data_IF_377229810421
#
_entry.id   IF_377229810421
#
_cell.length_a   1.000
_cell.length_b   1.000
_cell.length_c   1.000
_cell.angle_alpha   90.00
_cell.angle_beta   90.00
_cell.angle_gamma   90.00
#
_symmetry.space_group_name_H-M   'P 1'
#
loop_
_entity.id
_entity.type
_entity.pdbx_description
1 polymer ?
#
# COMPACT_ATOMS: atom_id res chain seq x y z
N UNK A 1 1.81 27.95 29.88
CA UNK A 1 2.20 27.75 28.28
C UNK A 1 1.57 26.45 27.97
N UNK A 2 0.64 27.00 27.52
CA UNK A 2 -0.92 25.64 27.21
C UNK A 2 0.32 24.80 25.40
N UNK A 3 0.85 24.35 25.83
CA UNK A 3 1.26 23.18 24.69
C UNK A 3 0.34 22.25 23.89
N UNK A 4 -0.29 23.19 23.25
CA UNK A 4 -1.72 22.32 22.31
C UNK A 4 -0.66 21.71 21.06
N UNK A 5 -0.63 20.67 21.72
CA UNK A 5 0.23 19.49 20.60
C UNK A 5 -0.67 19.27 19.40
N UNK A 6 -0.31 19.84 18.36
CA UNK A 6 -1.46 19.82 17.10
C UNK A 6 -1.56 18.25 16.66
N UNK A 7 -2.61 17.65 16.74
CA UNK A 7 -2.92 16.17 16.57
C UNK A 7 -2.72 16.52 14.88
N UNK A 8 -1.68 15.47 14.51
CA UNK A 8 -1.85 15.21 13.03
C UNK A 8 -2.64 14.33 12.76
N UNK A 9 -3.24 14.67 12.14
CA UNK A 9 -4.53 13.46 12.03
C UNK A 9 -4.15 13.19 10.32
N UNK A 10 -2.58 12.16 10.35
CA UNK A 10 -2.63 11.39 9.15
C UNK A 10 -3.24 10.00 9.54
N UNK A 11 -3.64 9.21 8.59
CA UNK A 11 -3.43 7.51 8.67
C UNK A 11 -2.35 7.01 9.22
N UNK A 12 -1.13 7.76 8.44
CA UNK A 12 -0.20 6.79 9.45
C UNK A 12 0.08 6.75 10.68
N UNK A 13 -0.20 8.27 11.59
CA UNK A 13 -0.46 8.17 12.54
C UNK A 13 -1.09 7.88 13.67
N UNK A 14 -2.47 6.91 13.27
CA UNK A 14 -3.33 5.88 14.23
C UNK A 14 -3.54 4.95 13.51
N UNK A 15 -4.28 3.60 14.25
CA UNK A 15 -4.50 2.92 13.63
C UNK A 15 -5.47 2.76 12.87
N UNK A 16 -6.67 3.54 12.33
CA UNK A 16 -7.23 3.68 11.35
C UNK A 16 -7.48 2.65 10.94
N UNK A 17 -8.87 1.57 11.78
CA UNK A 17 -8.99 0.13 11.02
C UNK A 17 -8.17 -0.85 11.27
N UNK A 18 -6.95 -0.48 11.02
CA UNK A 18 -6.53 -1.89 11.01
C UNK A 18 -6.44 -2.65 11.57
N UNK A 19 -6.73 -4.22 11.35
CA UNK A 19 -6.66 -4.93 12.08
C UNK A 19 -8.00 -5.60 12.45
N UNK A 20 -8.84 -4.76 11.41
CA UNK A 20 -10.92 -4.92 11.33
C UNK A 20 -11.05 -6.08 11.05
N UNK A 21 -12.53 -7.03 11.12
CA UNK A 21 -13.00 -7.91 10.58
C UNK A 21 -13.70 -7.50 9.38
N UNK A 22 -13.76 -8.43 7.98
CA UNK A 22 -14.50 -8.15 6.96
C UNK A 22 -16.07 -8.52 7.24
N UNK A 23 -16.91 -8.46 8.29
CA UNK A 23 -17.75 -8.60 8.47
C UNK A 23 -18.92 -7.11 8.53
N UNK A 24 -20.15 -7.15 8.80
CA UNK A 24 -21.04 -6.44 8.36
C UNK A 24 -20.83 -4.82 8.82
N UNK A 25 -20.27 -5.07 10.14
CA UNK A 25 -20.17 -3.89 10.50
C UNK A 25 -19.11 -2.72 9.99
N UNK A 26 -17.77 -3.31 9.22
CA UNK A 26 -17.00 -3.10 8.86
C UNK A 26 -17.21 -2.45 7.25
N UNK A 27 -18.36 -3.25 6.88
CA UNK A 27 -19.33 -2.70 5.26
C UNK A 27 -20.00 -1.52 5.22
N UNK A 28 -21.03 -1.47 7.00
CA UNK A 28 -21.62 -0.55 7.08
C UNK A 28 -21.46 0.53 7.42
N UNK A 29 -20.04 0.58 7.77
CA UNK A 29 -19.43 1.32 8.55
C UNK A 29 -18.48 2.46 6.97
N UNK A 30 -18.35 2.16 5.63
CA UNK A 30 -17.82 2.38 4.91
C UNK A 30 -18.73 2.54 3.44
N UNK A 31 -20.20 2.52 3.77
CA UNK A 31 -21.39 2.43 3.36
C UNK A 31 -21.59 4.17 3.47
N UNK A 32 -22.08 4.84 2.53
CA UNK A 32 -22.24 6.09 2.57
C UNK A 32 -23.86 6.28 3.31
N UNK A 33 -24.04 7.27 3.89
CA UNK A 33 -22.93 8.32 4.32
C UNK A 33 -21.68 7.95 5.50
N UNK A 34 -20.78 7.90 5.40
CA UNK A 34 -19.64 7.92 6.21
C UNK A 34 -19.15 9.40 7.22
N UNK A 35 -18.97 9.02 8.31
CA UNK A 35 -18.79 10.13 9.03
C UNK A 35 -19.59 10.90 9.10
N UNK A 36 -21.14 10.84 8.17
CA UNK A 36 -22.30 11.94 8.70
C UNK A 36 -22.12 12.76 7.15
N UNK A 37 -21.31 12.34 6.14
CA UNK A 37 -21.23 12.78 4.72
C UNK A 37 -21.74 12.23 3.95
N UNK A 38 -22.50 12.78 3.38
CA UNK A 38 -23.63 12.10 2.10
C UNK A 38 -22.36 11.71 0.84
N UNK A 39 -21.37 12.95 0.94
CA UNK A 39 -20.32 12.37 -0.05
C UNK A 39 -19.39 11.37 -0.02
N UNK A 40 -19.43 11.17 1.04
CA UNK A 40 -18.12 9.93 1.58
C UNK A 40 -18.50 8.98 1.63
N UNK A 41 -17.87 7.54 1.62
CA UNK A 41 -17.77 6.49 1.95
C UNK A 41 -18.67 6.05 0.16
N UNK A 42 -18.60 4.20 0.49
CA UNK A 42 -18.88 3.32 -1.07
C UNK A 42 -20.72 3.68 -0.74
N UNK A 43 -21.48 3.52 -2.36
CA UNK A 43 -22.37 3.20 -2.55
C UNK A 43 -23.28 1.46 -1.74
N UNK A 44 -23.80 1.80 -1.38
CA UNK A 44 -24.74 0.31 -0.71
C UNK A 44 -24.58 -0.65 -1.87
N UNK A 45 -24.46 -0.74 -3.07
CA UNK A 45 -24.53 -1.63 -4.35
C UNK A 45 -22.72 -2.12 -4.63
N UNK A 46 -22.20 -0.93 -4.08
CA UNK A 46 -20.52 -1.19 -4.21
C UNK A 46 -20.23 -2.47 -2.87
N UNK A 47 -20.49 -1.44 -2.15
CA UNK A 47 -20.26 -1.84 -0.53
C UNK A 47 -20.81 -3.60 -0.48
N UNK A 48 -21.63 -4.12 -1.10
CA UNK A 48 -22.71 -5.44 -0.92
C UNK A 48 -21.88 -5.70 -1.88
N UNK A 49 -21.57 -5.23 -3.33
CA UNK A 49 -20.47 -6.18 -4.20
C UNK A 49 -19.35 -6.57 -3.81
N UNK A 50 -18.37 -5.54 -2.92
CA UNK A 50 -17.17 -6.08 -2.52
C UNK A 50 -17.24 -7.25 -1.30
N UNK A 51 -18.46 -6.99 -0.35
CA UNK A 51 -18.42 -7.97 0.26
C UNK A 51 -18.87 -9.31 -0.14
N UNK A 52 -19.41 -9.20 -0.96
CA UNK A 52 -20.28 -10.82 -1.99
C UNK A 52 -19.01 -11.29 -2.86
N UNK A 53 -17.55 -10.45 -3.25
CA UNK A 53 -16.57 -10.76 -3.81
C UNK A 53 -15.69 -11.78 -2.50
N UNK A 54 -15.51 -10.86 -1.67
CA UNK A 54 -14.83 -11.48 -0.79
C UNK A 54 -14.87 -12.49 0.00
N UNK A 55 -16.51 -12.91 -0.04
CA UNK A 55 -16.84 -14.40 0.70
C UNK A 55 -16.93 -15.02 -0.41
N UNK A 56 -16.69 -15.16 -1.19
CA UNK A 56 -16.43 -15.87 -2.39
C UNK A 56 -17.30 -16.05 -3.21
N UNK A 57 -18.50 -15.29 -3.85
CA UNK A 57 -19.84 -15.72 -3.95
C UNK A 57 -20.02 -15.31 -5.48
N UNK A 58 -18.75 -14.16 -5.63
CA UNK A 58 -18.35 -14.04 -7.14
C UNK A 58 -17.37 -13.71 -7.70
N UNK A 59 -17.32 -13.29 -9.09
CA UNK A 59 -15.79 -13.24 -9.29
C UNK A 59 -15.62 -12.21 -9.65
N UNK A 60 -13.70 -11.47 -9.92
CA UNK A 60 -13.24 -10.32 -10.32
C UNK A 60 -14.11 -9.49 -10.85
N UNK A 61 -14.24 -9.78 -11.89
CA UNK A 61 -14.96 -8.89 -13.45
C UNK A 61 -16.51 -9.11 -12.93
N UNK A 62 -17.19 -9.71 -12.33
CA UNK A 62 -18.57 -9.31 -11.99
C UNK A 62 -18.34 -8.44 -10.99
N UNK A 63 -17.96 -8.13 -10.40
CA UNK A 63 -17.46 -7.55 -8.60
C UNK A 63 -17.23 -6.38 -8.92
N UNK A 64 -16.37 -5.70 -10.37
CA UNK A 64 -15.51 -4.58 -10.75
C UNK A 64 -16.81 -4.01 -11.76
N UNK A 65 -17.75 -4.87 -12.32
CA UNK A 65 -18.85 -4.29 -12.95
C UNK A 65 -19.80 -3.50 -12.61
N UNK A 66 -20.06 -4.42 -11.19
CA UNK A 66 -20.96 -3.61 -10.33
C UNK A 66 -20.64 -2.58 -9.61
N UNK A 67 -19.18 -2.98 -9.23
CA UNK A 67 -18.99 -1.22 -8.23
C UNK A 67 -18.71 -0.32 -8.90
N UNK A 68 -18.49 -0.05 -10.77
CA UNK A 68 -18.20 0.81 -11.76
C UNK A 68 -19.38 1.25 -11.53
N UNK A 69 -20.74 0.52 -11.59
CA UNK A 69 -21.92 1.35 -11.76
C UNK A 69 -22.61 2.58 -11.86
N UNK A 70 -22.61 3.51 -12.46
CA UNK A 70 -22.64 4.67 -11.49
C UNK A 70 -24.64 4.71 -10.69
N UNK A 71 -24.01 5.76 -9.57
CA UNK A 71 -25.20 5.69 -9.18
C UNK A 71 -25.92 6.89 -9.37
N UNK A 72 -27.57 7.25 -9.77
CA UNK A 72 -27.99 8.12 -10.13
C UNK A 72 -27.31 9.36 -11.17
N UNK A 73 -27.23 10.50 -10.74
CA UNK A 73 -26.15 11.88 -12.26
C UNK A 73 -24.93 11.59 -11.61
N UNK A 74 -24.46 11.22 -10.63
CA UNK A 74 -22.85 11.51 -10.20
C UNK A 74 -21.62 11.25 -11.06
N UNK A 75 -20.85 11.86 -11.17
CA UNK A 75 -19.74 12.14 -12.02
C UNK A 75 -18.67 10.85 -11.97
N UNK A 76 -18.20 10.48 -12.90
CA UNK A 76 -17.36 9.50 -12.74
C UNK A 76 -15.98 9.09 -12.60
N UNK A 77 -15.75 10.06 -12.20
CA UNK A 77 -14.37 11.25 -11.33
C UNK A 77 -14.87 10.74 -9.52
N UNK A 78 -16.18 11.07 -9.10
CA UNK A 78 -16.58 11.11 -7.59
C UNK A 78 -16.85 9.17 -7.16
N UNK A 79 -17.99 8.84 -8.52
CA UNK A 79 -17.80 7.07 -8.57
C UNK A 79 -16.24 6.55 -8.57
N UNK A 80 -15.36 7.15 -9.07
CA UNK A 80 -14.02 6.29 -9.46
C UNK A 80 -13.56 6.71 -7.79
N UNK A 81 -13.50 7.74 -7.02
CA UNK A 81 -13.33 8.10 -5.73
C UNK A 81 -13.52 7.12 -4.71
N UNK A 82 -15.11 7.33 -4.80
CA UNK A 82 -15.55 5.88 -4.23
C UNK A 82 -15.11 4.73 -4.00
N UNK A 83 -15.15 3.93 -5.56
CA UNK A 83 -14.74 2.63 -5.86
C UNK A 83 -13.19 2.11 -5.16
N UNK A 84 -12.67 3.23 -5.40
CA UNK A 84 -11.15 3.17 -5.17
C UNK A 84 -10.54 3.44 -3.39
N UNK A 85 -11.31 3.98 -3.05
CA UNK A 85 -11.78 4.30 -1.61
C UNK A 85 -11.54 3.24 -0.75
N UNK A 86 -13.10 2.41 -0.88
CA UNK A 86 -13.73 1.33 -0.04
C UNK A 86 -12.00 0.37 -0.73
N UNK A 87 -11.68 -0.02 -1.36
CA UNK A 87 -10.28 -0.91 -1.59
C UNK A 87 -9.23 -0.58 -1.05
N UNK A 88 -9.20 0.78 -0.84
CA UNK A 88 -7.80 1.43 -0.19
C UNK A 88 -7.78 1.31 1.23
N UNK A 89 -9.39 1.50 1.60
CA UNK A 89 -9.32 0.98 3.13
C UNK A 89 -9.64 0.03 3.86
N UNK A 90 -10.26 -1.62 2.34
CA UNK A 90 -10.12 -2.69 2.45
C UNK A 90 -9.02 -3.32 2.51
N UNK A 91 -7.70 -2.98 1.84
CA UNK A 91 -6.58 -3.24 1.72
C UNK A 91 -5.77 -3.08 2.75
N UNK A 92 -6.14 -1.76 3.47
CA UNK A 92 -4.94 -1.48 4.64
C UNK A 92 -5.41 -2.62 6.06
N UNK A 93 -7.05 -2.10 6.04
CA UNK A 93 -7.76 -2.52 7.40
C UNK A 93 -7.93 -4.27 7.51
N UNK A 94 -8.59 -4.77 6.58
CA UNK A 94 -8.58 -6.31 6.70
C UNK A 94 -7.51 -6.95 6.55
N UNK A 95 -8.22 -8.29 7.08
CA UNK A 95 -6.91 -9.18 7.26
C UNK A 95 -5.83 -9.97 5.99
N UNK A 96 -4.46 -9.68 5.67
CA UNK A 96 -4.31 -10.27 4.41
C UNK A 96 -4.12 -11.05 3.94
N UNK A 97 -5.02 -12.16 4.31
CA UNK A 97 -5.94 -13.01 3.35
C UNK A 97 -6.66 -12.38 2.59
N UNK A 98 -7.30 -11.53 2.30
CA UNK A 98 -7.77 -10.86 1.41
C UNK A 98 -6.84 -9.97 0.54
N UNK A 99 -5.65 -9.61 0.72
CA UNK A 99 -5.15 -8.78 -0.20
C UNK A 99 -4.96 -9.27 -1.76
N UNK A 100 -4.60 -11.12 -1.88
CA UNK A 100 -4.54 -11.51 -3.49
C UNK A 100 -5.87 -11.01 -3.94
N UNK A 101 -6.91 -11.24 -3.26
CA UNK A 101 -8.49 -11.11 -4.22
C UNK A 101 -8.65 -9.19 -4.82
N UNK A 102 -8.17 -8.52 -3.38
CA UNK A 102 -8.40 -6.38 -3.44
C UNK A 102 -7.60 -6.35 -4.73
N UNK A 103 -6.30 -7.13 -5.06
CA UNK A 103 -5.04 -6.55 -5.82
C UNK A 103 -5.93 -7.34 -7.14
N UNK A 104 -6.26 -8.42 -7.34
CA UNK A 104 -7.23 -8.70 -8.30
C UNK A 104 -8.24 -7.96 -8.88
N UNK A 105 -9.05 -7.60 -8.17
CA UNK A 105 -9.75 -6.67 -8.57
C UNK A 105 -9.48 -5.69 -8.98
N UNK A 106 -8.79 -4.80 -8.38
CA UNK A 106 -8.27 -3.39 -8.80
C UNK A 106 -7.67 -4.20 -10.16
N UNK A 107 -7.09 -4.64 -10.46
CA UNK A 107 -6.37 -5.16 -11.67
C UNK A 107 -7.52 -5.27 -12.65
N UNK A 108 -8.74 -5.90 -12.82
CA UNK A 108 -9.87 -5.55 -13.19
C UNK A 108 -10.49 -4.75 -13.68
N UNK A 109 -10.51 -3.88 -12.49
CA UNK A 109 -10.75 -2.42 -12.79
C UNK A 109 -10.11 -1.45 -13.55
N UNK A 110 -8.86 -1.39 -13.41
CA UNK A 110 -7.95 -1.05 -14.52
C UNK A 110 -7.87 -1.12 -16.14
N UNK A 111 -8.50 -2.21 -16.16
CA UNK A 111 -8.56 -2.70 -17.38
C UNK A 111 -10.01 -2.29 -17.94
N UNK A 112 -11.33 -1.78 -17.52
CA UNK A 112 -12.24 -1.24 -17.89
C UNK A 112 -11.95 -0.55 -19.00
N UNK A 113 -13.40 -0.74 -20.11
CA UNK A 113 -13.25 0.19 -21.15
C UNK A 113 -13.62 1.71 -21.16
N UNK A 114 -13.69 2.23 -20.12
CA UNK A 114 -14.72 3.29 -19.96
C UNK A 114 -13.78 5.00 -19.82
N UNK A 115 -14.67 5.89 -20.77
CA UNK A 115 -13.84 6.75 -20.91
C UNK A 115 -15.21 8.36 -20.51
N UNK A 116 -14.60 9.11 -20.17
CA UNK A 116 -14.76 10.37 -20.04
C UNK A 116 -13.97 11.44 -20.45
N UNK A 117 -14.85 12.35 -21.19
CA UNK A 117 -14.18 13.87 -22.34
C UNK A 117 -13.26 12.99 -23.04
N UNK A 118 -13.17 11.81 -23.35
CA UNK A 118 -12.02 11.11 -24.49
C UNK A 118 -10.60 10.42 -23.57
N UNK A 119 -10.86 10.76 -22.27
CA UNK A 119 -9.85 10.46 -21.69
C UNK A 119 -10.63 8.73 -21.02
N UNK A 120 -9.25 7.65 -20.93
CA UNK A 120 -9.87 6.36 -19.73
C UNK A 120 -9.86 6.70 -18.40
N UNK A 121 -10.99 6.61 -17.95
CA UNK A 121 -11.06 6.35 -16.50
C UNK A 121 -10.21 5.80 -15.40
N UNK A 122 -10.54 4.54 -15.87
CA UNK A 122 -10.22 3.24 -15.04
C UNK A 122 -9.02 2.82 -15.33
N UNK A 123 -7.86 2.83 -16.73
CA UNK A 123 -6.87 2.45 -16.95
C UNK A 123 -6.10 4.19 -16.47
N UNK A 124 -6.48 4.80 -16.22
CA UNK A 124 -5.63 6.11 -15.24
C UNK A 124 -6.14 5.74 -14.01
N UNK A 125 -7.02 4.91 -13.82
CA UNK A 125 -7.28 4.76 -11.77
C UNK A 125 -5.62 4.48 -11.18
N UNK A 126 -5.69 3.31 -12.02
CA UNK A 126 -3.92 2.91 -10.98
C UNK A 126 -2.87 3.88 -10.69
N UNK A 127 -3.01 5.42 -11.38
CA UNK A 127 -2.15 6.38 -10.97
C UNK A 127 -2.78 7.11 -9.98
N UNK A 128 -4.14 6.95 -10.38
CA UNK A 128 -5.29 7.56 -9.11
C UNK A 128 -5.01 7.02 -7.84
N UNK A 129 -4.62 5.41 -7.09
CA UNK A 129 -4.62 4.82 -6.84
C UNK A 129 -3.59 5.11 -5.89
N UNK A 130 -2.34 4.85 -6.42
CA UNK A 130 -1.03 4.87 -5.97
C UNK A 130 -1.01 6.59 -5.44
N UNK A 131 -1.19 7.43 -5.98
CA UNK A 131 -1.44 9.12 -5.62
C UNK A 131 -2.20 8.98 -4.08
N UNK A 132 -3.14 8.87 -4.23
CA UNK A 132 -4.34 8.63 -2.84
C UNK A 132 -3.45 7.76 -2.26
N UNK A 133 -3.04 6.01 -2.36
CA UNK A 133 -2.10 5.43 -1.22
C UNK A 133 -1.00 6.36 -0.65
N UNK A 134 -0.09 7.04 -1.45
CA UNK A 134 1.26 7.27 -1.30
C UNK A 134 0.40 8.70 -0.06
N UNK A 135 -0.30 9.58 -0.74
CA UNK A 135 -0.84 10.75 -0.11
C UNK A 135 -1.30 10.55 1.47
N UNK A 136 -2.16 9.47 1.46
CA UNK A 136 -2.59 8.81 3.39
C UNK A 136 -1.50 7.83 3.72
N UNK A 137 -0.25 7.91 3.64
CA UNK A 137 1.15 7.24 4.04
C UNK A 137 2.31 7.84 3.92
N UNK A 138 2.46 9.33 4.05
CA UNK A 138 3.61 9.97 4.03
C UNK A 138 4.84 9.13 4.91
N UNK A 139 5.82 8.84 4.66
CA UNK A 139 6.97 8.29 5.16
C UNK A 139 7.16 8.86 6.20
N UNK A 140 7.27 10.37 6.49
CA UNK A 140 8.13 10.85 7.41
C UNK A 140 7.29 11.03 8.94
N UNK A 141 5.98 11.00 8.54
CA UNK A 141 4.96 10.92 9.52
C UNK A 141 4.92 9.84 10.66
N UNK A 142 5.09 8.23 10.51
CA UNK A 142 5.18 7.00 11.11
C UNK A 142 6.70 7.45 12.02
N UNK A 143 7.50 7.99 11.59
CA UNK A 143 8.80 8.27 12.62
C UNK A 143 8.43 9.05 13.47
N UNK A 144 7.98 9.97 13.29
CA UNK A 144 7.52 10.81 14.46
C UNK A 144 6.34 10.06 15.42
N UNK A 145 6.05 9.24 15.11
CA UNK A 145 4.79 8.68 15.52
C UNK A 145 5.19 7.80 17.02
N UNK A 146 6.45 7.54 15.96
CA UNK A 146 7.16 6.43 17.15
C UNK A 146 7.79 6.84 18.05
N UNK A 147 7.92 8.40 18.39
CA UNK A 147 8.54 9.37 18.74
C UNK A 147 8.07 9.21 20.66
N UNK A 148 6.85 8.86 20.14
CA UNK A 148 6.13 9.52 21.45
C UNK A 148 4.86 8.13 21.56
N UNK A 149 4.89 7.24 22.36
CA UNK A 149 4.29 6.40 22.61
C UNK A 149 4.37 5.31 23.45
N UNK A 150 3.52 4.36 24.17
CA UNK A 150 3.92 3.14 25.14
C UNK A 150 4.00 1.79 23.87
N UNK A 151 4.36 0.83 24.59
CA UNK A 151 5.17 -0.39 24.09
C UNK A 151 3.52 -1.04 22.99
N UNK A 152 2.71 -1.10 23.68
CA UNK A 152 1.51 -1.81 23.24
C UNK A 152 0.90 -0.58 21.60
N UNK A 153 0.72 0.48 21.75
CA UNK A 153 0.76 1.24 20.55
C UNK A 153 1.71 1.04 19.59
N UNK A 154 3.45 0.93 20.11
CA UNK A 154 4.57 0.77 19.17
C UNK A 154 4.25 -1.12 18.34
N UNK A 155 3.77 -1.86 18.96
CA UNK A 155 3.98 -3.10 18.78
C UNK A 155 2.70 -3.15 17.25
N UNK A 156 1.21 -2.53 18.00
CA UNK A 156 0.37 -2.83 16.29
C UNK A 156 0.92 -1.89 15.06
N UNK A 157 1.62 -0.57 15.33
CA UNK A 157 2.26 0.35 14.27
C UNK A 157 3.15 -0.67 13.48
N UNK A 158 3.77 -1.43 14.25
CA UNK A 158 4.48 -2.21 13.05
C UNK A 158 3.74 -3.06 12.75
N UNK A 159 3.16 -4.01 13.40
CA UNK A 159 2.63 -4.94 12.50
C UNK A 159 1.36 -4.17 10.99
N UNK A 160 1.07 -2.72 11.21
CA UNK A 160 0.28 -2.06 10.57
C UNK A 160 1.42 -1.69 9.07
N UNK A 161 2.52 -1.40 9.83
CA UNK A 161 3.68 -1.44 8.79
C UNK A 161 4.18 -2.05 7.80
N UNK A 162 4.57 -3.30 8.20
CA UNK A 162 4.87 -4.34 7.54
C UNK A 162 3.37 -5.01 6.97
N UNK A 163 2.25 -5.04 7.38
CA UNK A 163 0.95 -5.23 6.27
C UNK A 163 1.03 -4.38 5.47
N UNK A 164 1.63 -2.98 5.35
CA UNK A 164 1.39 -1.82 4.20
C UNK A 164 2.43 -2.60 3.52
N UNK A 165 3.37 -2.40 3.54
CA UNK A 165 4.72 -3.44 3.17
C UNK A 165 4.03 -4.52 1.97
N UNK A 166 3.90 -5.16 2.77
CA UNK A 166 2.78 -6.83 2.07
C UNK A 166 2.07 -6.35 0.51
N UNK A 167 0.89 -5.07 1.33
CA UNK A 167 -0.37 -4.86 -0.20
C UNK A 167 0.52 -3.97 -1.01
N UNK A 168 2.07 -2.93 -0.50
CA UNK A 168 2.22 -2.31 -1.57
C UNK A 168 3.52 -3.30 -2.61
N UNK A 169 4.13 -4.03 -2.13
CA UNK A 169 4.45 -5.42 -2.71
C UNK A 169 3.78 -6.00 -3.59
N UNK A 170 2.50 -6.90 -3.37
CA UNK A 170 1.79 -7.51 -3.76
C UNK A 170 1.19 -6.29 -4.85
N UNK A 171 0.85 -5.14 -4.70
CA UNK A 171 0.43 -4.38 -6.12
C UNK A 171 1.35 -4.23 -6.75
N UNK A 172 2.78 -3.98 -6.86
CA UNK A 172 3.79 -4.18 -7.43
C UNK A 172 3.88 -4.91 -7.93
N UNK A 173 3.37 -6.70 -7.95
CA UNK A 173 4.17 -7.36 -8.53
C UNK A 173 2.67 -8.17 -9.05
N UNK A 174 1.73 -7.19 -8.68
CA UNK A 174 0.66 -7.39 -10.04
C UNK A 174 1.01 -6.76 -10.99
N UNK A 175 0.65 -7.40 -12.10
CA UNK A 175 0.91 -6.91 -13.90
C UNK A 175 2.67 -6.23 -13.63
N UNK A 176 3.58 -6.83 -13.42
CA UNK A 176 4.58 -6.15 -13.07
C UNK A 176 5.53 -5.96 -14.95
N UNK A 177 5.51 -4.60 -15.31
CA UNK A 177 6.34 -4.60 -16.41
C UNK A 177 7.68 -4.37 -16.23
N UNK A 178 8.81 -4.02 -17.45
CA UNK A 178 10.04 -4.56 -17.19
C UNK A 178 10.61 -3.47 -16.55
N UNK A 179 10.08 -2.04 -16.20
CA UNK A 179 10.72 -0.71 -15.36
C UNK A 179 10.28 -0.66 -13.96
N UNK A 180 11.18 -0.64 -13.06
CA UNK A 180 10.90 0.03 -11.72
C UNK A 180 9.34 1.03 -11.36
N UNK A 181 8.86 1.21 -12.34
CA UNK A 181 7.66 1.86 -12.32
C UNK A 181 6.41 1.72 -12.94
N UNK A 182 6.23 0.03 -13.63
CA UNK A 182 5.61 -0.47 -14.30
C UNK A 182 5.07 -1.53 -12.50
N UNK A 183 3.88 -1.76 -12.63
CA UNK A 183 2.59 -2.64 -11.79
C UNK A 183 1.60 -1.81 -11.54
N UNK A 184 0.77 -1.94 -10.33
CA UNK A 184 -0.15 -1.22 -9.88
C UNK A 184 0.37 -0.45 -8.81
N UNK A 185 1.25 -0.36 -8.46
CA UNK A 185 2.26 0.78 -7.38
C UNK A 185 3.58 0.69 -8.33
N UNK A 186 4.49 1.31 -8.03
CA UNK A 186 5.42 1.13 -8.62
C UNK A 186 6.49 0.70 -7.68
N UNK A 187 7.48 -0.55 -8.23
CA UNK A 187 8.76 -1.34 -7.68
C UNK A 187 9.60 -0.11 -7.10
N UNK A 188 9.91 1.08 -7.43
CA UNK A 188 10.48 2.31 -7.35
C UNK A 188 10.46 2.23 -5.59
N UNK A 189 9.30 2.39 -4.62
CA UNK A 189 8.85 1.81 -3.41
C UNK A 189 9.48 0.87 -3.07
N UNK A 190 9.33 0.14 -3.35
CA UNK A 190 9.92 -1.13 -2.54
C UNK A 190 11.57 -0.68 -2.40
N UNK A 191 12.02 -0.54 -3.79
CA UNK A 191 13.60 -0.04 -3.34
C UNK A 191 14.10 1.02 -2.16
N UNK A 192 12.91 1.94 -2.36
CA UNK A 192 13.07 3.13 -1.19
C UNK A 192 13.02 2.43 0.05
N UNK A 193 11.64 1.10 0.23
CA UNK A 193 11.77 0.50 1.59
C UNK A 193 13.10 -0.17 1.84
N UNK A 194 13.46 -0.82 1.50
CA UNK A 194 14.34 -1.54 1.49
C UNK A 194 15.74 -0.64 1.44
N UNK A 195 16.16 0.19 0.84
CA UNK A 195 17.45 0.93 1.25
C UNK A 195 17.01 1.97 2.53
N UNK A 196 16.01 2.41 3.18
CA UNK A 196 15.78 3.25 4.15
C UNK A 196 16.08 1.68 5.41
N UNK A 197 15.62 0.81 5.41
CA UNK A 197 16.04 -0.13 6.53
C UNK A 197 17.28 -0.75 6.51
N UNK A 198 17.79 -0.92 5.25
CA UNK A 198 18.69 -1.75 5.29
C UNK A 198 20.36 -0.59 4.94
N UNK A 199 20.03 0.26 4.28
CA UNK A 199 20.91 0.82 4.12
C UNK A 199 21.34 2.45 5.36
N UNK A 200 20.35 2.95 5.47
CA UNK A 200 20.52 4.14 6.66
C UNK A 200 20.88 3.41 7.59
N UNK A 201 22.05 4.43 8.47
CA UNK A 201 22.84 4.51 9.43
C UNK A 201 21.25 4.51 10.41
N UNK A 202 20.65 5.70 10.14
CA UNK A 202 19.15 5.95 11.63
C UNK A 202 18.45 4.87 10.75
N UNK A 203 18.38 4.12 10.46
CA UNK A 203 17.07 2.76 10.77
C UNK A 203 16.73 2.47 11.92
N UNK A 204 15.16 2.31 11.90
CA UNK A 204 14.24 1.98 13.15
C UNK A 204 14.30 0.59 12.57
N UNK A 205 15.06 -0.30 13.44
CA UNK A 205 15.50 -1.65 12.90
C UNK A 205 14.30 -2.41 13.33
N UNK A 206 13.08 -2.14 14.08
CA UNK A 206 12.36 -3.05 14.81
C UNK A 206 11.26 -2.83 14.20
N UNK A 207 10.89 -1.90 12.84
CA UNK A 207 10.06 -1.83 12.15
C UNK A 207 10.70 -1.14 10.65
N UNK A 208 11.80 -0.88 10.18
CA UNK A 208 11.84 -0.84 9.11
C UNK A 208 12.51 -2.16 8.03
N UNK A 209 12.89 -2.76 9.01
CA UNK A 209 14.01 -4.30 8.49
C UNK A 209 12.81 -5.33 8.38
N UNK A 210 11.59 -5.16 8.88
CA UNK A 210 10.34 -6.47 8.82
C UNK A 210 9.96 -5.98 7.35
N UNK A 211 9.29 -4.64 7.29
CA UNK A 211 8.97 -3.97 5.97
C UNK A 211 9.99 -4.38 4.97
N UNK A 212 10.69 -3.71 4.88
CA UNK A 212 12.29 -4.28 3.89
C UNK A 212 11.70 -5.61 3.21
N UNK A 213 12.50 -7.04 4.48
CA UNK A 213 12.20 -8.14 4.38
C UNK A 213 10.83 -8.36 3.19
N UNK A 214 9.70 -7.80 4.16
CA UNK A 214 8.73 -8.35 2.90
C UNK A 214 9.15 -8.17 1.66
N UNK A 215 9.18 -6.79 1.49
CA UNK A 215 9.34 -6.30 -0.04
C UNK A 215 10.62 -7.54 -0.44
N UNK A 216 11.62 -8.03 -0.16
CA UNK A 216 12.24 -9.07 -0.68
C UNK A 216 11.81 -10.53 -1.02
N UNK A 217 10.88 -11.04 0.10
CA UNK A 217 9.95 -12.19 0.28
C UNK A 217 8.98 -11.98 -1.59
N UNK A 218 8.30 -11.33 -1.58
CA UNK A 218 7.14 -10.58 -2.67
C UNK A 218 7.67 -10.59 -4.02
N UNK A 219 8.75 -9.75 -4.03
CA UNK A 219 9.26 -8.77 -5.28
C UNK A 219 11.06 -9.51 -5.19
N UNK A 220 11.14 -10.32 -4.19
CA UNK A 220 12.41 -10.34 -4.41
C UNK A 220 13.34 -10.69 -5.93
N UNK A 221 12.74 -11.88 -6.83
CA UNK A 221 12.80 -12.50 -7.94
C UNK A 221 13.25 -11.07 -8.93
N UNK A 222 12.01 -10.26 -9.45
CA UNK A 222 12.10 -8.66 -9.68
C UNK A 222 13.07 -7.93 -9.94
N UNK A 223 13.45 -7.66 -7.97
CA UNK A 223 14.41 -6.52 -7.67
C UNK A 223 15.71 -7.24 -8.23
N UNK A 224 15.72 -8.99 -8.30
CA UNK A 224 17.40 -8.87 -8.23
C UNK A 224 17.28 -9.01 -9.96
N UNK A 225 16.28 -8.68 -10.66
CA UNK A 225 16.84 -9.28 -12.07
C UNK A 225 16.45 -7.25 -12.72
N UNK A 226 16.13 -6.52 -12.19
CA UNK A 226 16.19 -4.90 -11.90
C UNK A 226 18.14 -4.72 -11.93
N UNK A 227 18.41 -5.67 -10.82
CA UNK A 227 19.98 -4.95 -10.09
C UNK A 227 20.82 -6.12 -11.63
N UNK A 228 20.50 -7.25 -11.98
CA UNK A 228 20.97 -7.37 -13.25
C UNK A 228 20.85 -6.60 -14.72
N UNK A 229 20.16 -5.70 -14.73
CA UNK A 229 19.67 -4.89 -15.43
C UNK A 229 20.61 -3.65 -15.32
N UNK A 230 20.96 -3.53 -13.79
CA UNK A 230 21.54 -1.98 -13.65
C UNK A 230 20.26 -1.07 -13.70
N UNK A 231 18.91 -1.76 -13.08
CA UNK A 231 17.69 -0.65 -13.21
C UNK A 231 17.97 1.04 -12.46
N UNK A 232 17.51 1.54 -12.87
CA UNK A 232 17.53 3.21 -12.57
C UNK A 232 16.65 3.36 -11.84
N UNK A 233 16.11 3.85 -10.47
CA UNK A 233 14.69 4.69 -10.26
C UNK A 233 15.29 5.87 -8.57
N UNK A 234 14.48 6.73 -8.61
CA UNK A 234 15.22 7.80 -7.79
C UNK A 234 15.34 7.64 -6.13
N UNK A 235 14.72 6.41 -5.89
CA UNK A 235 15.10 5.75 -4.49
C UNK A 235 16.49 5.10 -4.62
N UNK A 236 17.32 4.68 -5.27
CA UNK A 236 18.90 4.26 -5.24
C UNK A 236 19.59 5.59 -5.43
N UNK A 237 19.40 6.62 -6.03
CA UNK A 237 20.33 8.22 -6.05
C UNK A 237 20.32 8.68 -4.87
N UNK A 238 20.02 8.55 -3.40
CA UNK A 238 19.82 8.80 -2.08
C UNK A 238 21.22 8.63 -1.72
N UNK A 239 22.13 10.01 -1.74
CA UNK A 239 23.36 10.10 -1.18
C UNK A 239 23.55 10.09 0.47
N UNK A 240 24.52 9.52 0.96
CA UNK A 240 25.03 9.71 2.69
C UNK A 240 24.46 8.17 3.02
N UNK A 241 24.05 7.41 2.51
CA UNK A 241 24.08 5.81 2.47
C UNK A 241 24.97 5.55 2.71
N UNK A 242 24.98 3.62 3.34
CA UNK A 242 25.80 2.83 3.52
C UNK A 242 26.10 2.05 2.38
N UNK A 243 24.91 1.98 1.29
CA UNK A 243 25.37 2.01 0.02
C UNK A 243 25.68 3.55 -0.77
N UNK A 244 26.95 3.40 -1.97
CA UNK A 244 26.83 4.96 -2.66
C UNK A 244 25.27 5.11 -3.95
N UNK A 245 25.01 6.46 -4.24
CA UNK A 245 24.26 6.35 -5.29
C UNK A 245 24.73 5.88 -6.21
N UNK A 246 23.11 5.76 -7.30
CA UNK A 246 23.47 5.03 -8.13
C UNK A 246 22.47 3.85 -8.62
N UNK A 247 22.41 3.73 -10.05
CA UNK A 247 21.69 2.01 -10.32
C UNK A 247 21.46 0.91 -9.23
N UNK A 248 20.56 0.21 -9.53
CA UNK A 248 20.45 -1.36 -8.82
C UNK A 248 21.94 -2.06 -9.38
N UNK A 249 22.61 -2.86 -8.25
CA UNK A 249 23.49 -3.49 -9.02
C UNK A 249 23.49 -5.26 -8.37
N UNK A 250 23.84 -6.31 -8.74
CA UNK A 250 24.07 -7.34 -7.88
C UNK A 250 24.63 -7.24 -7.04
N UNK A 251 25.38 -6.51 -6.98
CA UNK A 251 26.95 -5.73 -5.09
C UNK A 251 25.78 -5.54 -3.99
N UNK A 252 25.11 -4.57 -4.64
CA UNK A 252 23.77 -3.91 -3.97
C UNK A 252 22.44 -4.97 -3.23
N UNK A 253 22.21 -5.83 -4.20
CA UNK A 253 21.52 -6.54 -3.46
C UNK A 253 22.33 -8.18 -2.85
N UNK A 254 23.03 -8.25 -3.50
CA UNK A 254 24.11 -9.08 -2.46
C UNK A 254 24.10 -8.52 -0.87
N UNK A 255 24.37 -7.29 -0.93
CA UNK A 255 24.49 -6.56 0.66
C UNK A 255 23.31 -6.19 1.24
N UNK A 256 21.67 -6.27 0.82
CA UNK A 256 20.62 -6.37 1.03
C UNK A 256 20.87 -7.68 2.04
N UNK A 257 20.50 -8.41 0.52
CA UNK A 257 20.39 -9.86 1.37
C UNK A 257 21.29 -10.44 2.54
N UNK A 258 22.41 -10.04 2.69
CA UNK A 258 23.64 -10.16 3.58
C UNK A 258 23.19 -9.85 5.07
N UNK A 259 22.82 -8.67 4.91
CA UNK A 259 22.17 -7.20 6.36
C UNK A 259 20.91 -7.83 6.32
N UNK A 260 20.18 -8.58 6.19
CA UNK A 260 18.59 -9.49 6.62
C UNK A 260 19.23 -10.64 7.29
N UNK A 261 19.94 -11.24 6.74
CA UNK A 261 20.67 -12.56 7.09
C UNK A 261 21.52 -12.22 8.20
N UNK A 262 22.23 -11.15 8.72
CA UNK A 262 22.73 -11.08 9.80
C UNK A 262 21.50 -10.74 11.10
N UNK A 263 20.97 -9.69 10.63
CA UNK A 263 19.83 -9.33 11.30
C UNK A 263 19.29 -10.07 11.90
N UNK A 264 18.91 -11.10 11.17
CA UNK A 264 18.31 -12.75 11.59
C UNK A 264 18.39 -13.43 12.36
N UNK A 265 19.67 -13.39 12.59
CA UNK A 265 20.77 -14.18 13.22
C UNK A 265 20.81 -13.32 14.71
N UNK A 266 20.83 -11.86 14.76
CA UNK A 266 20.63 -10.89 15.73
C UNK A 266 19.60 -11.09 17.00
N UNK A 267 18.51 -11.27 15.91
CA UNK A 267 16.99 -11.69 16.88
C UNK A 267 16.75 -13.09 17.33
N UNK A 268 17.69 -14.35 16.78
CA UNK A 268 17.21 -15.48 17.41
C UNK A 268 18.31 -15.56 18.78
N UNK A 269 19.28 -15.15 19.00
CA UNK A 269 20.39 -14.82 19.64
C UNK A 269 19.92 -14.26 20.82
N UNK A 270 18.98 -13.13 20.78
CA UNK A 270 18.17 -12.47 22.34
C UNK A 270 16.78 -13.07 23.06
#
# INVERSE_FOLDING_TARGET
MDTSIQEIICKSVDLDGFGSAADDAWFDYHTAPMDGEEETGAHPHQAAALQTYLKGDSTPSETAAAMVKPHGSEKKTDLRGRVLGIIEDALFELPQSHTPALVNLLKEISQLPDEEDGEPIWSNSLKSFGDSWSDAWKQSHWREALVTRDPATRAKRREAHVHRAFVEASCAMAAPGPNAKDGLLPLSWGYECISEGLECQGAVWDFEVPAASVWIKIAGQRLREGAKRGEKCWALEREGRLWAAGPMSMGRWNFWLKRLQEMERWEQAL
#
